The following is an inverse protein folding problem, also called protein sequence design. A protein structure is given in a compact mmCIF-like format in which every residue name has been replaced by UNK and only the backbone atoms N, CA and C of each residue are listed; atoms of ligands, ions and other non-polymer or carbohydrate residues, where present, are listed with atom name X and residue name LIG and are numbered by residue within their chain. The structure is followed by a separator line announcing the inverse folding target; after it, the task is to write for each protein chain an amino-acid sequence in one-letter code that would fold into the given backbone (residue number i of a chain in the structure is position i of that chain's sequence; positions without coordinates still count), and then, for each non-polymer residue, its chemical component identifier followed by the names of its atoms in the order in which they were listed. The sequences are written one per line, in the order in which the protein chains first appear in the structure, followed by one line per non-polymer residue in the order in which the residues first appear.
data_IF_463538417714
#
_entry.id   IF_463538417714
#
_cell.length_a   1.000
_cell.length_b   1.000
_cell.length_c   1.000
_cell.angle_alpha   90.00
_cell.angle_beta   90.00
_cell.angle_gamma   90.00
#
_symmetry.space_group_name_H-M   'P 1'
#
loop_
_entity.id
_entity.type
_entity.pdbx_description
1 polymer ?
#
# COMPACT_ATOMS: atom_id res chain seq x y z
N UNK A 1 21.70 44.32 -28.38
CA UNK A 1 21.10 45.50 -27.64
C UNK A 1 20.84 44.61 -26.04
N UNK A 2 21.92 44.86 -24.77
CA UNK A 2 21.62 44.86 -23.36
C UNK A 2 20.61 45.80 -22.80
N UNK A 3 19.50 44.57 -22.43
CA UNK A 3 18.14 45.28 -21.16
C UNK A 3 18.34 44.46 -19.70
N UNK A 4 18.60 44.86 -19.01
CA UNK A 4 18.28 44.67 -17.80
C UNK A 4 17.27 44.00 -17.17
N UNK A 5 17.31 43.47 -15.55
CA UNK A 5 16.49 43.00 -14.82
C UNK A 5 15.95 43.82 -14.08
N UNK A 6 14.39 43.72 -13.97
CA UNK A 6 13.50 44.78 -12.93
C UNK A 6 14.10 44.45 -11.98
N UNK A 7 13.85 45.32 -10.55
CA UNK A 7 14.44 45.45 -9.42
C UNK A 7 13.18 45.04 -8.34
N UNK A 8 13.65 44.71 -7.47
CA UNK A 8 13.53 44.82 -5.93
C UNK A 8 12.99 46.17 -5.41
N UNK A 9 11.66 46.05 -4.59
CA UNK A 9 11.53 47.12 -3.74
C UNK A 9 12.08 47.06 -2.39
N UNK A 10 12.64 48.04 -1.77
CA UNK A 10 13.16 47.89 -0.11
C UNK A 10 12.48 48.16 0.94
N UNK A 11 12.57 47.64 1.61
CA UNK A 11 12.06 47.45 3.00
C UNK A 11 11.59 49.06 4.11
N UNK A 12 10.69 49.05 4.80
CA UNK A 12 9.80 49.43 5.51
C UNK A 12 10.06 49.16 6.54
N UNK A 13 10.62 49.77 7.55
CA UNK A 13 10.74 49.75 9.28
C UNK A 13 9.64 50.29 9.64
N UNK A 14 8.74 49.07 11.13
CA UNK A 14 8.21 49.63 12.42
C UNK A 14 7.76 48.72 12.75
N UNK A 15 9.11 48.23 14.17
CA UNK A 15 9.11 48.98 15.44
C UNK A 15 8.11 48.29 16.38
N UNK A 16 8.05 47.63 17.05
CA UNK A 16 7.07 46.96 18.18
C UNK A 16 7.29 45.73 18.94
N UNK A 17 8.04 45.27 19.82
CA UNK A 17 8.43 44.39 20.89
C UNK A 17 7.98 44.88 21.96
N UNK A 18 7.30 44.25 23.02
CA UNK A 18 7.63 44.21 23.83
C UNK A 18 8.02 43.24 25.34
N UNK A 19 8.87 43.63 25.86
CA UNK A 19 10.01 43.15 26.90
C UNK A 19 9.68 42.22 27.78
N UNK A 20 10.23 41.10 27.32
CA UNK A 20 10.52 40.37 28.65
C UNK A 20 11.10 40.98 30.32
N UNK A 21 10.36 40.40 31.18
CA UNK A 21 10.43 40.80 32.45
C UNK A 21 10.94 39.49 33.48
N UNK A 22 12.20 39.40 33.78
CA UNK A 22 12.39 38.31 34.98
C UNK A 22 12.62 38.90 36.06
N UNK A 23 12.32 37.77 36.76
CA UNK A 23 12.48 38.31 38.51
C UNK A 23 11.39 37.24 39.63
N UNK A 24 12.27 36.01 39.32
CA UNK A 24 13.25 35.57 40.59
C UNK A 24 12.87 35.02 42.04
N UNK A 25 13.68 33.70 41.82
CA UNK A 25 13.51 33.16 43.59
C UNK A 25 12.44 32.23 43.99
N UNK A 26 12.26 31.12 44.89
CA UNK A 26 13.07 30.09 45.12
C UNK A 26 12.53 29.10 46.09
N UNK A 27 12.29 28.16 45.96
CA UNK A 27 12.89 27.46 47.16
C UNK A 27 11.86 26.00 47.40
N UNK A 28 12.54 24.50 48.04
CA UNK A 28 11.54 23.53 48.27
C UNK A 28 11.51 22.37 47.60
N UNK A 29 12.12 20.93 47.63
CA UNK A 29 12.67 20.47 48.67
C UNK A 29 11.74 19.25 48.51
N UNK A 30 12.95 18.30 47.54
CA UNK A 30 12.77 16.76 47.92
C UNK A 30 11.97 15.97 48.25
N UNK A 31 11.21 14.96 48.06
CA UNK A 31 10.84 13.75 48.13
C UNK A 31 10.86 12.50 47.50
N UNK A 32 11.89 11.41 47.84
CA UNK A 32 11.97 10.40 47.48
C UNK A 32 11.03 9.38 47.47
N UNK A 33 10.86 7.78 46.83
CA UNK A 33 10.94 6.92 46.47
C UNK A 33 9.57 5.93 46.94
N UNK A 34 9.82 4.83 46.24
CA UNK A 34 8.73 3.62 46.29
C UNK A 34 7.46 3.38 46.26
N UNK A 35 7.00 2.96 45.32
CA UNK A 35 5.76 2.07 45.40
C UNK A 35 6.36 1.11 43.70
N UNK A 36 6.81 -0.09 43.84
CA UNK A 36 6.51 -0.96 43.18
C UNK A 36 6.15 -2.40 43.52
N UNK A 37 5.18 -2.43 42.68
CA UNK A 37 4.88 -4.22 42.39
C UNK A 37 3.36 -4.44 43.15
N UNK A 38 2.25 -4.32 42.43
CA UNK A 38 1.37 -5.34 42.22
C UNK A 38 0.27 -5.12 41.24
N UNK A 39 0.04 -5.18 40.23
CA UNK A 39 -0.73 -6.77 39.96
C UNK A 39 -0.48 -6.85 38.46
N UNK A 40 0.49 -8.05 38.21
CA UNK A 40 0.06 -8.51 36.81
C UNK A 40 -1.07 -9.66 37.09
N UNK A 41 -2.42 -8.99 36.48
CA UNK A 41 -3.75 -10.21 35.81
C UNK A 41 -4.69 -9.16 35.55
N UNK A 42 -4.67 -8.24 34.51
CA UNK A 42 -6.04 -8.14 33.85
C UNK A 42 -5.72 -7.58 32.63
N UNK A 43 -5.33 -8.01 31.54
CA UNK A 43 -5.28 -7.41 30.35
C UNK A 43 -6.22 -7.93 29.50
N UNK A 44 -7.15 -9.01 29.46
CA UNK A 44 -8.96 -9.38 29.50
C UNK A 44 -9.62 -8.23 29.74
N UNK A 45 -9.98 -7.06 31.41
CA UNK A 45 -10.33 -6.58 30.77
C UNK A 45 -11.12 -5.25 30.61
N UNK A 46 -9.17 -4.53 30.23
CA UNK A 46 -9.06 -3.15 29.64
C UNK A 46 -9.86 -3.13 28.15
N UNK A 47 -9.65 -4.33 27.72
CA UNK A 47 -10.15 -4.76 25.82
C UNK A 47 -11.66 -4.74 25.90
N UNK A 48 -11.92 -5.23 27.33
CA UNK A 48 -13.79 -5.48 26.91
C UNK A 48 -14.00 -3.85 27.19
N UNK A 49 -13.70 -3.44 28.86
CA UNK A 49 -14.15 -2.06 28.90
C UNK A 49 -13.79 -0.90 27.69
N UNK A 50 -12.92 -0.75 26.52
CA UNK A 50 -13.20 -0.09 25.74
C UNK A 50 -13.30 -0.44 24.77
N UNK A 51 -13.64 -1.69 24.40
CA UNK A 51 -14.92 -1.97 23.36
C UNK A 51 -16.97 -1.07 23.89
N UNK A 52 -16.73 -1.87 25.00
CA UNK A 52 -17.93 -1.42 26.29
C UNK A 52 -18.33 0.16 26.13
N UNK A 53 -16.77 0.99 26.17
CA UNK A 53 -16.55 2.57 26.10
C UNK A 53 -16.74 2.78 24.81
N UNK A 54 -16.14 2.19 23.46
CA UNK A 54 -16.09 2.55 21.96
C UNK A 54 -17.75 2.84 21.31
N UNK A 55 -18.49 1.65 22.34
CA UNK A 55 -19.87 1.36 21.60
C UNK A 55 -21.17 2.26 22.73
N UNK A 56 -20.32 2.69 23.79
CA UNK A 56 -21.60 3.78 24.07
C UNK A 56 -21.48 5.09 23.70
N UNK A 57 -20.55 5.50 23.36
CA UNK A 57 -19.76 6.77 22.79
C UNK A 57 -20.55 6.44 21.00
N UNK A 58 -20.26 5.42 20.27
CA UNK A 58 -21.16 5.36 18.94
C UNK A 58 -22.22 5.54 19.38
N UNK A 59 -22.81 4.67 20.13
CA UNK A 59 -24.77 5.61 20.59
C UNK A 59 -25.06 7.13 20.89
N UNK A 60 -24.25 7.40 21.60
CA UNK A 60 -24.38 8.81 21.66
C UNK A 60 -23.53 9.79 20.84
N UNK A 61 -22.99 9.76 19.96
CA UNK A 61 -22.78 10.46 18.70
C UNK A 61 -23.81 10.34 18.00
N UNK A 62 -25.12 9.60 17.37
CA UNK A 62 -26.03 9.42 16.20
C UNK A 62 -27.49 10.09 16.71
N UNK A 63 -27.24 9.84 18.67
CA UNK A 63 -28.50 11.18 18.67
C UNK A 63 -29.75 10.09 19.21
N UNK A 64 -30.62 10.19 20.03
CA UNK A 64 -32.08 9.67 20.46
C UNK A 64 -32.88 9.72 19.39
N UNK A 65 -32.80 8.86 18.40
CA UNK A 65 -34.23 8.64 17.67
C UNK A 65 -35.24 8.60 18.45
N UNK A 66 -36.54 8.88 17.66
CA UNK A 66 -37.94 8.47 17.65
C UNK A 66 -38.10 7.71 16.59
N UNK A 67 -39.13 7.25 16.73
CA UNK A 67 -39.58 5.66 15.52
C UNK A 67 -38.91 4.73 15.11
N UNK A 68 -39.39 3.32 15.20
CA UNK A 68 -38.51 2.29 15.61
C UNK A 68 -37.84 2.27 13.51
N UNK A 69 -38.14 2.43 12.79
CA UNK A 69 -37.78 2.42 11.30
C UNK A 69 -36.44 3.21 11.50
N UNK A 70 -36.32 4.40 12.20
CA UNK A 70 -34.67 5.29 12.57
C UNK A 70 -33.79 4.23 13.16
N UNK A 71 -34.87 3.50 14.13
CA UNK A 71 -33.52 2.67 15.22
C UNK A 71 -32.98 2.19 14.36
N UNK A 72 -33.30 1.13 13.01
CA UNK A 72 -32.87 0.01 12.93
C UNK A 72 -31.49 0.14 11.52
N UNK A 73 -32.08 1.47 11.23
CA UNK A 73 -31.19 2.09 10.08
C UNK A 73 -30.08 2.59 10.94
N UNK A 74 -29.99 3.37 11.91
CA UNK A 74 -29.25 3.80 12.78
C UNK A 74 -28.13 2.54 13.50
N UNK A 75 -28.74 1.55 14.03
CA UNK A 75 -27.97 0.96 14.37
C UNK A 75 -26.84 -0.27 13.15
N UNK A 76 -27.53 -0.41 12.33
CA UNK A 76 -26.77 -0.94 10.92
C UNK A 76 -25.91 0.12 10.87
N UNK A 77 -26.24 1.34 10.54
CA UNK A 77 -25.10 2.37 10.41
C UNK A 77 -23.89 2.44 11.25
N UNK A 78 -24.38 2.40 12.62
CA UNK A 78 -23.36 2.04 14.08
C UNK A 78 -22.39 0.89 13.71
N UNK A 79 -23.16 -0.10 13.15
CA UNK A 79 -22.28 -1.64 13.12
C UNK A 79 -21.10 -1.30 11.98
N UNK A 80 -21.81 -0.66 10.58
CA UNK A 80 -20.59 -0.66 9.80
C UNK A 80 -19.54 0.33 10.14
N UNK A 81 -19.87 1.32 10.66
CA UNK A 81 -18.51 2.46 11.62
C UNK A 81 -17.40 1.38 12.47
N UNK A 82 -17.90 0.63 12.72
CA UNK A 82 -17.43 -0.01 14.31
C UNK A 82 -16.33 -1.00 13.43
N UNK A 83 -17.33 -1.64 12.23
CA UNK A 83 -16.68 -2.97 11.65
C UNK A 83 -14.97 -2.17 10.51
N UNK A 84 -15.65 -1.13 10.18
CA UNK A 84 -14.66 -0.31 9.60
C UNK A 84 -13.58 -0.41 10.27
N UNK A 85 -13.63 0.45 11.59
CA UNK A 85 -12.85 0.77 12.59
C UNK A 85 -11.91 -0.35 12.99
N UNK A 86 -12.89 -1.08 13.28
CA UNK A 86 -11.76 -2.23 13.29
C UNK A 86 -10.72 -2.77 12.73
N UNK A 87 -11.21 -2.05 11.51
CA UNK A 87 -9.43 -2.86 10.40
C UNK A 87 -8.63 -1.40 10.38
N UNK A 88 -9.30 -0.42 10.58
CA UNK A 88 -8.11 0.79 10.72
C UNK A 88 -7.16 1.24 11.92
N UNK A 89 -6.17 1.64 11.66
CA UNK A 89 -5.29 1.92 12.66
C UNK A 89 -4.20 3.16 12.35
N UNK A 90 -3.77 3.98 13.36
CA UNK A 90 -2.53 4.84 12.80
C UNK A 90 -1.41 4.10 13.51
N UNK A 91 -0.41 4.41 12.18
CA UNK A 91 0.51 3.52 12.63
C UNK A 91 1.72 4.39 12.09
N UNK A 92 3.04 4.68 12.87
CA UNK A 92 4.05 5.36 12.92
C UNK A 92 4.98 4.70 11.47
N UNK A 93 5.33 5.39 10.77
CA UNK A 93 5.60 5.56 9.39
C UNK A 93 6.71 4.60 9.48
N UNK A 94 7.60 4.79 10.22
CA UNK A 94 8.80 4.14 10.20
C UNK A 94 8.79 3.14 10.50
N UNK A 95 8.11 2.34 11.47
CA UNK A 95 7.59 0.89 11.21
C UNK A 95 7.45 0.16 10.61
N UNK A 96 7.14 0.79 9.38
CA UNK A 96 6.20 -0.47 8.56
C UNK A 96 7.55 -0.56 7.26
N UNK A 97 7.38 -1.32 7.29
CA UNK A 97 8.30 -1.95 6.41
C UNK A 97 7.78 -2.31 4.63
N UNK A 98 8.77 -1.80 3.65
CA UNK A 98 8.45 -2.02 1.85
C UNK A 98 8.87 -3.67 1.84
N UNK A 99 7.35 -4.32 0.96
CA UNK A 99 8.28 -5.78 0.22
C UNK A 99 8.25 -5.46 -1.33
N UNK A 100 7.94 -4.23 -1.59
CA UNK A 100 8.27 -4.05 -3.18
C UNK A 100 8.78 -2.86 -3.54
N UNK A 101 9.57 -2.32 -4.09
CA UNK A 101 10.30 -1.40 -4.91
C UNK A 101 8.83 -0.27 -5.15
N UNK A 102 9.31 0.77 -5.33
CA UNK A 102 8.76 1.59 -5.79
C UNK A 102 8.93 2.43 -7.56
N UNK A 103 8.29 2.94 -8.32
CA UNK A 103 8.96 3.37 -9.54
C UNK A 103 8.70 4.70 -9.50
N UNK A 104 9.49 5.58 -9.71
CA UNK A 104 10.12 6.63 -9.56
C UNK A 104 9.14 7.69 -10.53
N UNK A 105 8.50 7.58 -11.99
CA UNK A 105 7.37 8.23 -12.23
C UNK A 105 6.08 8.01 -11.85
N UNK A 106 5.99 7.08 -10.96
CA UNK A 106 5.07 7.05 -10.28
C UNK A 106 4.65 7.60 -9.05
N UNK A 107 6.17 7.71 -8.39
CA UNK A 107 6.08 8.28 -7.16
C UNK A 107 5.49 9.90 -7.47
N UNK A 108 6.51 10.52 -8.39
CA UNK A 108 5.75 12.02 -8.82
C UNK A 108 4.70 12.11 -8.97
N UNK A 109 3.71 11.13 -9.79
CA UNK A 109 2.66 11.80 -9.86
C UNK A 109 1.52 11.53 -8.66
N UNK A 110 2.10 10.26 -8.09
CA UNK A 110 1.24 10.08 -7.25
C UNK A 110 1.63 11.17 -5.97
N UNK A 111 2.65 11.81 -5.70
CA UNK A 111 2.71 12.72 -4.78
C UNK A 111 2.09 14.28 -5.08
N UNK A 112 2.32 14.60 -6.12
CA UNK A 112 1.20 15.73 -6.81
C UNK A 112 0.03 15.45 -6.38
N UNK A 113 -0.75 14.25 -6.90
CA UNK A 113 -1.88 14.22 -6.56
C UNK A 113 -2.32 13.95 -5.18
N UNK A 114 -1.30 13.63 -4.04
CA UNK A 114 -1.74 13.63 -3.13
C UNK A 114 -1.71 14.92 -2.20
N UNK A 115 -0.50 15.67 -2.87
CA UNK A 115 -0.65 17.06 -2.33
C UNK A 115 -1.70 17.84 -2.62
N UNK A 116 -2.47 17.97 -4.09
CA UNK A 116 -3.23 18.44 -4.77
C UNK A 116 -4.58 18.40 -3.80
N UNK A 117 -4.75 17.13 -3.96
CA UNK A 117 -5.97 16.48 -2.66
C UNK A 117 -6.23 17.40 -1.34
N UNK A 118 -4.85 17.32 -0.58
CA UNK A 118 -4.70 17.27 0.84
C UNK A 118 -4.79 16.02 1.22
N UNK A 119 -5.18 14.95 0.72
CA UNK A 119 -5.46 13.70 1.40
C UNK A 119 -4.83 12.64 0.89
N UNK A 120 -4.60 11.70 2.06
CA UNK A 120 -4.76 9.93 1.76
C UNK A 120 -6.06 9.64 1.29
N UNK A 121 -6.00 9.26 -0.12
CA UNK A 121 -7.36 8.51 -0.69
C UNK A 121 -7.72 7.06 0.12
N UNK A 122 -6.65 6.40 -0.35
CA UNK A 122 -6.96 4.97 0.24
C UNK A 122 -5.23 4.95 1.13
N UNK A 123 -6.10 4.27 2.68
CA UNK A 123 -5.03 3.30 3.53
C UNK A 123 -4.07 2.32 2.89
N UNK A 124 -3.00 2.57 4.04
CA UNK A 124 -1.92 1.18 3.30
C UNK A 124 -2.22 0.16 3.86
N UNK A 125 -2.53 -0.61 2.95
CA UNK A 125 -2.88 -2.37 3.97
C UNK A 125 -1.32 -2.91 4.12
N UNK A 126 -1.75 -3.58 5.52
CA UNK A 126 -0.18 -3.96 6.07
C UNK A 126 -0.38 -4.78 6.98
N UNK A 127 0.08 -5.67 6.88
CA UNK A 127 0.47 -7.30 7.97
C UNK A 127 0.51 -6.69 9.36
N UNK A 128 -0.46 -7.14 9.88
CA UNK A 128 -0.48 -6.45 11.59
C UNK A 128 0.96 -7.51 12.35
N UNK A 129 1.74 -8.47 12.01
CA UNK A 129 2.78 -9.19 12.44
C UNK A 129 3.40 -9.27 12.35
N UNK A 130 4.02 -8.55 10.59
CA UNK A 130 5.39 -8.16 10.72
C UNK A 130 5.85 -6.67 10.24
N UNK A 131 4.31 -6.00 9.85
CA UNK A 131 4.52 -4.56 9.86
C UNK A 131 4.91 -4.09 8.35
N UNK A 132 4.69 -5.24 7.47
CA UNK A 132 4.88 -4.92 6.23
C UNK A 132 3.56 -4.40 5.18
N UNK A 133 3.85 -3.87 4.48
CA UNK A 133 2.84 -2.69 3.57
C UNK A 133 2.61 -3.58 2.20
N UNK A 134 1.82 -4.83 2.50
CA UNK A 134 1.61 -5.44 1.24
C UNK A 134 0.65 -4.90 -0.08
N UNK A 135 -0.12 -3.39 0.53
CA UNK A 135 -0.22 -2.33 -0.76
C UNK A 135 -0.01 -1.15 -0.22
N UNK A 136 0.47 -0.14 -1.04
CA UNK A 136 0.44 1.41 -1.06
C UNK A 136 2.06 1.47 -0.87
N UNK A 137 3.00 0.77 -1.25
CA UNK A 137 4.12 0.89 -1.47
C UNK A 137 4.66 2.28 -1.84
N UNK A 138 4.24 2.78 -3.05
CA UNK A 138 4.71 4.22 -2.92
C UNK A 138 3.75 4.91 -2.64
N UNK A 139 2.31 4.71 -1.91
CA UNK A 139 1.72 5.62 -1.01
C UNK A 139 2.66 6.13 0.65
N UNK A 140 2.92 4.70 0.47
CA UNK A 140 4.25 4.83 2.34
C UNK A 140 5.82 5.70 1.94
N UNK A 141 6.09 5.44 0.63
CA UNK A 141 7.26 6.42 -0.13
C UNK A 141 6.78 7.68 0.01
N UNK A 142 5.51 8.16 -0.98
CA UNK A 142 5.33 9.62 -0.97
C UNK A 142 4.94 10.33 0.36
N UNK A 143 4.54 9.46 1.59
CA UNK A 143 4.57 9.93 2.96
C UNK A 143 5.48 10.04 2.98
N UNK A 144 6.48 9.57 3.89
CA UNK A 144 7.94 9.50 3.94
C UNK A 144 8.88 10.62 3.26
N UNK A 145 8.64 11.39 1.84
CA UNK A 145 9.02 12.21 1.00
C UNK A 145 8.14 13.72 1.75
N UNK A 146 6.65 13.07 2.36
CA UNK A 146 5.92 14.38 2.92
C UNK A 146 6.52 14.67 4.08
N UNK A 147 7.20 13.78 5.01
CA UNK A 147 7.59 13.73 6.24
C UNK A 147 6.61 13.59 7.26
N UNK A 148 5.51 12.63 6.93
CA UNK A 148 4.61 12.21 7.63
C UNK A 148 5.52 10.98 8.91
N UNK A 149 5.06 11.36 9.99
CA UNK A 149 5.34 11.00 10.78
C UNK A 149 4.05 9.56 11.21
N UNK A 150 2.98 9.51 11.27
CA UNK A 150 1.95 7.98 10.81
C UNK A 150 1.39 8.16 9.19
N UNK A 151 0.78 6.75 9.49
CA UNK A 151 0.13 6.71 8.16
C UNK A 151 -1.39 6.01 8.82
N UNK A 152 -2.44 5.99 8.05
CA UNK A 152 -3.36 5.31 8.31
C UNK A 152 -3.36 4.00 7.48
N UNK A 153 -3.49 2.89 8.53
CA UNK A 153 -3.32 1.37 7.86
C UNK A 153 -4.66 1.03 7.81
N UNK A 154 -5.23 -0.11 7.13
CA UNK A 154 -5.66 -1.09 7.14
C UNK A 154 -5.07 -2.72 7.75
N UNK A 155 -4.75 -2.85 8.85
CA UNK A 155 -4.47 -3.57 9.41
C UNK A 155 -4.81 -5.45 8.98
N UNK A 156 -4.07 -6.11 8.89
CA UNK A 156 -5.19 -7.69 7.88
C UNK A 156 -4.03 -9.17 8.35
N UNK A 157 -4.43 -9.75 8.82
CA UNK A 157 -3.99 -11.04 9.36
C UNK A 157 -3.29 -11.35 8.02
N UNK A 158 -1.92 -11.49 7.23
CA UNK A 158 -1.37 -11.87 6.10
C UNK A 158 -1.63 -13.45 6.34
N UNK A 159 -1.64 -14.19 7.48
CA UNK A 159 -1.94 -15.48 7.50
C UNK A 159 -2.91 -15.75 7.32
N UNK A 160 -4.06 -15.48 7.24
CA UNK A 160 -5.55 -15.39 6.57
C UNK A 160 -5.15 -15.90 4.85
N UNK A 161 -5.77 -17.16 4.99
CA UNK A 161 -6.24 -18.20 4.20
C UNK A 161 -7.30 -17.26 3.07
N UNK A 162 -7.86 -16.39 2.85
CA UNK A 162 -8.92 -15.99 2.29
C UNK A 162 -7.76 -14.59 1.69
N UNK A 163 -6.31 -14.23 2.62
CA UNK A 163 -5.40 -13.21 1.62
C UNK A 163 -4.74 -14.44 0.93
N UNK A 164 -4.53 -14.41 -0.39
CA UNK A 164 -3.58 -14.97 -1.67
C UNK A 164 -2.59 -14.19 -2.39
N UNK A 165 -1.60 -14.59 -2.23
CA UNK A 165 -0.81 -13.77 -3.44
C UNK A 165 -0.66 -14.20 -4.81
N UNK A 166 -0.64 -13.73 -5.73
CA UNK A 166 -0.56 -14.19 -7.27
C UNK A 166 0.97 -13.14 -7.56
N UNK A 167 1.11 -13.82 -9.17
CA UNK A 167 2.07 -12.41 -9.50
C UNK A 167 1.52 -11.75 -10.90
N UNK A 168 2.52 -11.01 -11.14
CA UNK A 168 2.19 -10.01 -12.16
C UNK A 168 2.97 -10.95 -13.23
N UNK A 169 2.65 -11.31 -14.95
CA UNK A 169 3.37 -11.63 -16.21
C UNK A 169 3.19 -10.14 -16.98
N UNK A 170 4.28 -10.39 -18.21
CA UNK A 170 4.47 -9.44 -19.02
C UNK A 170 3.43 -9.93 -20.47
N UNK A 171 2.58 -9.07 -20.74
CA UNK A 171 2.26 -9.26 -22.25
C UNK A 171 2.57 -8.19 -23.12
N UNK A 172 3.00 -8.66 -24.42
CA UNK A 172 3.39 -7.96 -25.53
C UNK A 172 2.93 -8.28 -26.75
N UNK A 173 2.77 -7.90 -27.59
CA UNK A 173 2.34 -8.11 -29.14
C UNK A 173 3.92 -7.97 -29.60
N UNK A 174 4.53 -7.58 -29.42
CA UNK A 174 6.11 -7.41 -30.07
C UNK A 174 6.11 -9.02 -30.19
N UNK A 175 6.72 -9.39 -30.95
CA UNK A 175 7.18 -11.03 -31.56
C UNK A 175 8.67 -10.96 -31.27
N UNK A 176 8.47 -11.96 -30.29
CA UNK A 176 10.19 -11.83 -29.44
C UNK A 176 10.99 -13.03 -30.83
N UNK A 177 11.80 -12.76 -31.25
CA UNK A 177 13.14 -13.86 -31.82
C UNK A 177 13.25 -15.05 -31.18
N UNK A 178 12.88 -16.25 -31.53
CA UNK A 178 12.98 -17.47 -31.13
C UNK A 178 14.25 -18.36 -30.10
N UNK A 179 15.14 -17.12 -30.42
CA UNK A 179 16.59 -17.53 -29.69
C UNK A 179 16.77 -17.15 -28.24
N UNK A 180 16.51 -18.40 -27.44
CA UNK A 180 17.78 -18.70 -26.70
C UNK A 180 16.70 -19.58 -25.26
N UNK A 181 15.33 -19.81 -25.75
CA UNK A 181 14.81 -20.68 -24.71
C UNK A 181 14.73 -22.19 -24.31
N UNK A 182 14.52 -22.91 -23.84
CA UNK A 182 14.95 -24.55 -23.75
C UNK A 182 12.84 -25.00 -23.60
N UNK A 183 12.34 -25.29 -24.69
CA UNK A 183 11.21 -25.97 -24.84
C UNK A 183 11.19 -26.71 -23.81
N UNK A 184 9.64 -26.84 -23.12
CA UNK A 184 9.65 -26.99 -21.59
C UNK A 184 7.62 -27.19 -21.53
N UNK A 185 7.49 -27.97 -20.97
CA UNK A 185 5.92 -28.07 -20.27
C UNK A 185 5.81 -27.31 -20.03
N UNK A 186 4.37 -26.43 -19.64
CA UNK A 186 3.97 -24.87 -18.69
C UNK A 186 4.22 -25.20 -17.43
N UNK A 187 4.23 -26.65 -16.83
CA UNK A 187 3.86 -26.89 -15.18
C UNK A 187 5.56 -27.25 -14.67
N UNK A 188 6.32 -27.94 -15.92
CA UNK A 188 7.95 -27.51 -15.57
C UNK A 188 8.40 -26.29 -15.63
N UNK A 189 8.03 -25.75 -16.72
CA UNK A 189 8.58 -24.31 -16.46
C UNK A 189 8.40 -23.43 -15.48
N UNK A 190 7.19 -23.40 -14.74
CA UNK A 190 6.37 -22.62 -13.64
C UNK A 190 7.57 -23.22 -12.36
N UNK A 191 7.54 -24.83 -12.20
CA UNK A 191 8.50 -25.53 -11.13
C UNK A 191 9.65 -24.47 -11.72
N UNK A 192 10.42 -25.05 -12.81
CA UNK A 192 12.14 -24.37 -12.64
C UNK A 192 11.69 -23.15 -12.66
N UNK A 193 10.70 -21.53 -12.65
CA UNK A 193 10.90 -20.55 -12.15
C UNK A 193 11.25 -20.49 -10.91
N UNK A 194 10.22 -21.19 -10.07
CA UNK A 194 9.91 -21.63 -8.69
C UNK A 194 11.54 -21.72 -8.18
N UNK A 195 12.20 -23.03 -8.67
CA UNK A 195 13.70 -23.69 -8.37
C UNK A 195 14.69 -22.20 -8.89
N UNK A 196 14.56 -20.68 -9.49
CA UNK A 196 15.24 -20.02 -10.46
C UNK A 196 16.27 -20.81 -11.03
N UNK A 197 16.00 -21.72 -11.70
CA UNK A 197 16.49 -22.13 -12.97
C UNK A 197 16.01 -21.25 -14.35
N UNK A 198 15.34 -20.37 -14.25
CA UNK A 198 14.69 -19.59 -15.57
C UNK A 198 14.60 -18.09 -14.84
N UNK A 199 14.55 -17.46 -15.42
CA UNK A 199 14.63 -15.99 -15.38
C UNK A 199 13.11 -15.73 -15.86
N UNK A 200 12.85 -16.07 -17.13
CA UNK A 200 11.11 -15.93 -17.68
C UNK A 200 10.84 -17.12 -18.28
N UNK A 201 9.63 -17.24 -18.40
CA UNK A 201 8.90 -18.45 -19.14
C UNK A 201 8.30 -17.65 -20.22
N UNK A 202 8.85 -18.14 -21.61
CA UNK A 202 8.18 -17.46 -22.67
C UNK A 202 6.93 -18.30 -22.87
N UNK A 203 5.82 -17.93 -22.90
CA UNK A 203 4.37 -18.51 -23.43
C UNK A 203 3.82 -17.60 -24.53
N UNK A 204 3.64 -18.69 -25.41
CA UNK A 204 2.76 -18.26 -27.09
C UNK A 204 1.58 -19.33 -27.35
N UNK A 205 0.61 -18.50 -28.17
CA UNK A 205 -0.11 -19.27 -28.44
C UNK A 205 0.56 -20.29 -29.88
N UNK A 206 0.41 -21.96 -29.73
CA UNK A 206 0.72 -22.43 -31.17
C UNK A 206 -0.06 -23.14 -32.05
N UNK A 207 0.26 -24.11 -32.68
CA UNK A 207 -0.94 -24.37 -33.40
C UNK A 207 -2.01 -25.93 -32.87
N UNK A 208 -1.66 -26.64 -31.76
CA UNK A 208 -2.18 -27.76 -30.98
C UNK A 208 -1.94 -27.16 -29.42
N UNK A 209 -2.32 -25.99 -28.75
CA UNK A 209 -1.98 -25.55 -27.56
C UNK A 209 -1.13 -24.16 -27.21
N UNK A 210 -0.73 -24.23 -26.62
CA UNK A 210 0.34 -23.56 -25.49
C UNK A 210 2.30 -23.88 -25.78
N UNK A 211 2.92 -23.45 -26.45
CA UNK A 211 4.52 -23.53 -26.50
C UNK A 211 5.03 -22.81 -25.75
N UNK A 212 5.05 -23.26 -24.70
CA UNK A 212 6.08 -22.67 -23.57
C UNK A 212 8.17 -22.98 -24.25
N UNK A 213 8.52 -22.02 -23.57
CA UNK A 213 10.23 -22.11 -23.78
C UNK A 213 10.78 -21.45 -22.55
N UNK A 214 11.41 -21.82 -21.87
CA UNK A 214 12.07 -21.31 -20.58
C UNK A 214 13.32 -20.59 -20.64
N UNK A 215 13.41 -19.47 -20.25
CA UNK A 215 14.88 -18.41 -20.60
C UNK A 215 15.34 -18.72 -19.39
N UNK A 216 16.52 -19.76 -19.48
CA UNK A 216 17.19 -20.09 -18.27
C UNK A 216 18.11 -18.89 -17.67
N UNK A 217 18.31 -19.28 -15.99
CA UNK A 217 19.06 -18.27 -15.50
C UNK A 217 20.84 -18.99 -15.33
N UNK A 218 21.88 -17.97 -15.48
CA UNK A 218 22.61 -18.22 -14.75
C UNK A 218 23.50 -17.94 -13.58
N UNK A 219 22.46 -17.17 -12.38
CA UNK A 219 22.45 -17.08 -11.70
C UNK A 219 22.29 -17.76 -10.35
N UNK A 220 20.95 -18.33 -10.38
CA UNK A 220 20.33 -18.96 -9.38
C UNK A 220 19.97 -18.23 -8.31
N UNK A 221 20.35 -16.88 -8.10
CA UNK A 221 19.85 -15.80 -7.25
C UNK A 221 18.46 -15.12 -7.65
N UNK A 222 18.19 -14.57 -6.53
CA UNK A 222 17.06 -13.58 -6.81
C UNK A 222 17.30 -12.31 -7.48
N UNK A 223 18.56 -11.59 -6.84
CA UNK A 223 19.27 -9.98 -7.53
C UNK A 223 19.56 -10.86 -9.16
N UNK A 224 20.25 -11.96 -9.51
CA UNK A 224 20.55 -12.04 -10.73
C UNK A 224 19.62 -12.70 -11.42
N UNK A 225 18.64 -13.57 -11.26
CA UNK A 225 17.36 -13.43 -12.30
C UNK A 225 16.84 -12.16 -12.25
N UNK A 226 16.83 -11.21 -11.59
CA UNK A 226 16.24 -10.18 -12.04
C UNK A 226 16.78 -8.92 -12.80
N UNK A 227 17.96 -9.24 -12.89
CA UNK A 227 19.06 -8.11 -13.93
C UNK A 227 19.28 -8.78 -14.98
N UNK A 228 18.87 -10.48 -14.64
CA UNK A 228 18.69 -11.66 -16.60
C UNK A 228 17.57 -10.70 -16.83
N UNK A 229 16.35 -10.78 -16.35
CA UNK A 229 15.06 -10.36 -16.80
C UNK A 229 15.12 -8.87 -17.32
N UNK A 230 15.68 -7.71 -16.66
CA UNK A 230 15.77 -6.56 -17.23
C UNK A 230 16.88 -6.95 -18.35
N UNK A 231 17.23 -7.13 -18.21
CA UNK A 231 18.55 -7.33 -19.78
C UNK A 231 17.71 -8.14 -20.96
N UNK A 232 17.29 -9.00 -20.58
CA UNK A 232 16.74 -9.71 -21.56
C UNK A 232 15.31 -8.79 -22.71
N UNK A 233 14.59 -7.68 -21.51
CA UNK A 233 13.47 -7.31 -21.82
C UNK A 233 14.14 -6.10 -22.84
N UNK A 234 15.04 -5.52 -22.15
CA UNK A 234 15.82 -4.51 -22.54
C UNK A 234 16.41 -4.67 -24.34
N UNK A 235 17.29 -5.55 -24.06
CA UNK A 235 17.70 -6.22 -25.12
C UNK A 235 17.02 -6.76 -26.41
N UNK A 236 15.87 -7.76 -25.95
CA UNK A 236 15.26 -8.81 -27.03
C UNK A 236 13.84 -7.67 -27.81
N UNK A 237 13.76 -7.30 -26.63
CA UNK A 237 12.35 -6.39 -27.01
C UNK A 237 12.14 -4.87 -27.46
N UNK A 238 13.23 -4.52 -26.97
CA UNK A 238 13.97 -3.11 -27.26
C UNK A 238 13.07 -2.17 -26.27
N UNK A 239 12.67 -2.94 -24.58
CA UNK A 239 12.41 -2.03 -23.69
C UNK A 239 12.96 -1.16 -22.80
N UNK A 240 13.38 -0.28 -23.17
CA UNK A 240 14.20 0.58 -22.23
C UNK A 240 12.98 1.05 -21.35
N UNK A 241 12.81 -0.22 -20.20
CA UNK A 241 12.70 0.34 -18.94
C UNK A 241 11.35 -0.64 -19.07
N UNK A 242 10.35 -0.71 -17.51
CA UNK A 242 9.46 -1.25 -17.06
C UNK A 242 8.49 0.12 -16.82
N UNK A 243 8.65 1.24 -17.74
CA UNK A 243 8.38 2.44 -17.22
C UNK A 243 7.24 3.47 -18.36
N UNK A 244 7.14 2.56 -19.44
CA UNK A 244 6.21 3.06 -20.37
C UNK A 244 4.99 2.26 -20.68
N UNK A 245 3.81 2.06 -20.64
CA UNK A 245 2.37 2.49 -21.13
C UNK A 245 3.28 3.00 -22.82
N UNK A 246 3.41 2.63 -23.85
CA UNK A 246 3.38 3.33 -24.50
C UNK A 246 2.18 2.75 -25.80
N UNK A 247 1.06 4.02 -26.36
CA UNK A 247 0.49 3.84 -27.08
C UNK A 247 0.75 2.86 -28.34
N UNK A 248 1.51 1.84 -28.60
CA UNK A 248 1.92 1.90 -29.86
C UNK A 248 2.52 0.68 -29.85
N UNK A 249 2.27 -0.14 -30.80
CA UNK A 249 2.91 -2.13 -31.21
C UNK A 249 3.98 -1.93 -30.78
N UNK A 250 4.07 -2.79 -29.54
CA UNK A 250 5.46 -2.86 -28.27
C UNK A 250 4.99 -2.92 -27.00
N UNK A 251 4.30 -2.39 -27.10
CA UNK A 251 3.72 -1.62 -25.31
C UNK A 251 3.32 -3.13 -24.65
N UNK A 252 4.22 -3.19 -23.25
CA UNK A 252 4.44 -4.70 -21.99
C UNK A 252 3.15 -3.94 -21.43
N UNK A 253 2.08 -4.89 -21.14
CA UNK A 253 1.28 -5.04 -20.24
C UNK A 253 1.60 -5.82 -19.11
N UNK A 254 1.37 -5.33 -18.07
CA UNK A 254 1.50 -5.88 -16.76
C UNK A 254 -0.10 -7.15 -16.48
N UNK A 255 0.01 -8.66 -16.36
CA UNK A 255 -1.09 -9.45 -16.39
C UNK A 255 -0.96 -9.85 -15.34
N UNK A 256 -2.50 -10.02 -14.96
CA UNK A 256 -2.77 -11.22 -13.59
C UNK A 256 -2.97 -12.55 -14.23
N UNK A 257 -2.06 -13.49 -13.75
CA UNK A 257 -1.96 -15.10 -13.65
C UNK A 257 -3.54 -15.90 -14.32
N UNK A 258 -4.38 -15.06 -14.04
CA UNK A 258 -5.30 -15.73 -14.67
C UNK A 258 -6.20 -15.36 -15.98
N UNK A 259 -5.38 -14.45 -16.49
CA UNK A 259 -5.46 -13.42 -17.51
C UNK A 259 -4.49 -13.98 -18.73
N UNK A 260 -3.72 -14.93 -18.62
CA UNK A 260 -3.33 -15.64 -19.56
C UNK A 260 -3.59 -15.98 -21.07
N UNK A 261 -4.31 -17.06 -20.70
CA UNK A 261 -5.17 -17.35 -22.02
C UNK A 261 -5.65 -16.15 -22.55
N UNK A 262 -6.17 -15.63 -22.12
CA UNK A 262 -7.18 -14.32 -22.27
C UNK A 262 -6.10 -13.12 -23.92
N UNK A 263 -5.17 -13.27 -23.00
CA UNK A 263 -3.98 -12.51 -23.35
C UNK A 263 -3.67 -13.05 -24.83
N UNK A 264 -3.04 -14.22 -24.69
CA UNK A 264 -2.75 -15.52 -26.29
C UNK A 264 -3.00 -15.43 -26.67
N UNK A 265 -5.06 -15.36 -26.73
CA UNK A 265 -6.02 -15.60 -27.56
C UNK A 265 -6.05 -14.44 -28.18
N UNK A 266 -5.90 -13.28 -27.59
CA UNK A 266 -5.88 -11.85 -28.26
C UNK A 266 -4.57 -11.82 -29.38
N UNK A 267 -3.55 -12.53 -29.33
CA UNK A 267 -2.53 -12.31 -30.04
C UNK A 267 -1.30 -12.00 -29.17
N UNK A 268 -1.33 -12.09 -27.72
CA UNK A 268 -0.53 -11.53 -27.59
C UNK A 268 0.47 -12.90 -26.99
N UNK A 269 1.77 -12.06 -27.24
CA UNK A 269 3.10 -13.33 -26.24
C UNK A 269 3.21 -13.20 -24.77
N UNK A 270 3.02 -13.58 -23.44
CA UNK A 270 3.49 -13.69 -22.16
C UNK A 270 4.35 -14.15 -21.89
N UNK A 271 5.36 -13.53 -21.29
CA UNK A 271 6.49 -13.75 -20.15
C UNK A 271 6.19 -13.83 -19.14
N UNK A 272 5.82 -15.16 -18.37
CA UNK A 272 5.58 -15.93 -17.49
C UNK A 272 6.72 -15.84 -15.70
N UNK A 273 6.37 -14.72 -14.78
CA UNK A 273 7.42 -14.74 -13.63
C UNK A 273 7.18 -15.84 -12.62
N UNK A 274 8.37 -15.77 -11.74
CA UNK A 274 8.04 -16.45 -10.61
C UNK A 274 7.46 -16.16 -9.79
N UNK A 275 6.13 -16.64 -9.13
CA UNK A 275 5.21 -16.28 -7.73
C UNK A 275 5.26 -16.61 -6.67
N UNK A 276 5.74 -15.44 -6.00
CA UNK A 276 6.48 -15.31 -4.53
C UNK A 276 5.33 -16.21 -3.51
N UNK A 277 5.76 -16.73 -2.32
CA UNK A 277 4.73 -17.51 -1.34
C UNK A 277 5.18 -16.25 -0.65
N UNK A 278 3.83 -16.06 0.32
CA UNK A 278 3.93 -14.91 1.83
C UNK A 278 4.80 -15.28 2.53
N UNK A 279 5.52 -15.99 2.95
CA UNK A 279 7.09 -16.05 3.36
C UNK A 279 8.30 -15.76 2.89
N UNK A 280 8.35 -16.38 1.90
CA UNK A 280 9.57 -15.25 0.89
C UNK A 280 9.37 -14.24 1.04
N UNK A 281 8.16 -13.53 0.58
CA UNK A 281 7.47 -11.90 0.82
C UNK A 281 8.26 -11.28 2.78
N UNK A 282 7.77 -12.34 3.43
CA UNK A 282 7.72 -11.94 4.55
C UNK A 282 9.04 -11.98 5.28
N UNK A 283 10.05 -13.05 4.38
CA UNK A 283 11.57 -13.25 4.54
C UNK A 283 12.31 -11.72 3.67
N UNK A 284 12.12 -11.73 2.78
CA UNK A 284 12.74 -10.29 1.87
C UNK A 284 12.46 -8.95 2.88
N UNK A 285 11.23 -8.73 2.92
CA UNK A 285 10.92 -7.34 3.44
C UNK A 285 11.92 -7.05 5.08
N UNK A 286 11.60 -8.57 6.00
CA UNK A 286 12.42 -8.44 6.97
C UNK A 286 13.67 -8.17 6.49
N UNK A 287 14.61 -8.46 5.98
CA UNK A 287 15.81 -8.80 5.66
C UNK A 287 16.37 -7.35 4.96
N UNK A 288 14.87 -6.51 4.66
CA UNK A 288 15.48 -5.23 4.18
C UNK A 288 15.60 -4.88 2.76
N UNK A 289 15.09 -6.36 2.01
CA UNK A 289 15.51 -6.56 0.38
C UNK A 289 14.25 -6.63 -0.36
N UNK A 290 13.60 -5.06 -0.69
CA UNK A 290 12.15 -5.45 -1.46
C UNK A 290 12.33 -5.68 -2.66
N UNK A 291 11.62 -6.50 -3.22
CA UNK A 291 11.41 -7.20 -4.32
C UNK A 291 11.24 -6.08 -5.56
N UNK A 292 11.52 -6.41 -6.47
CA UNK A 292 11.02 -5.66 -7.45
C UNK A 292 9.44 -5.27 -7.89
N UNK A 293 9.44 -4.00 -9.07
CA UNK A 293 8.09 -3.73 -8.77
C UNK A 293 6.91 -4.74 -10.05
N UNK A 294 6.10 -4.81 -8.83
CA UNK A 294 4.93 -6.11 -9.81
C UNK A 294 5.39 -7.26 -9.74
N UNK A 295 6.72 -7.41 -8.77
CA UNK A 295 6.55 -8.93 -8.10
C UNK A 295 5.45 -9.63 -7.86
N UNK A 296 4.67 -8.90 -6.78
CA UNK A 296 3.66 -9.50 -5.85
C UNK A 296 2.14 -9.03 -6.74
N UNK A 297 1.07 -9.50 -6.12
CA UNK A 297 -0.37 -9.26 -6.36
C UNK A 297 -1.18 -10.15 -5.12
N UNK A 298 -1.26 -9.52 -4.01
CA UNK A 298 -2.26 -9.43 -3.31
C UNK A 298 -3.72 -9.31 -3.64
N UNK A 299 -4.51 -10.61 -2.84
CA UNK A 299 -6.06 -10.73 -2.85
C UNK A 299 -6.34 -10.35 -1.60
N UNK A 300 -6.84 -9.48 -2.05
CA UNK A 300 -7.20 -9.15 -0.29
C UNK A 300 -9.07 -8.56 -0.01
N UNK A 301 -9.49 -9.72 0.62
CA UNK A 301 -11.12 -8.94 1.19
C UNK A 301 -10.92 -7.90 2.17
N UNK A 302 -12.48 -7.35 1.51
CA UNK A 302 -12.66 -6.15 2.14
C UNK A 302 -11.81 -5.24 2.49
N UNK A 303 -11.53 -4.51 1.04
CA UNK A 303 -10.30 -3.32 1.57
C UNK A 303 -11.14 -2.18 1.56
N UNK A 304 -10.93 -1.22 1.96
CA UNK A 304 -11.52 0.04 2.17
C UNK A 304 -10.75 0.74 1.34
N UNK A 305 -11.56 1.29 0.46
CA UNK A 305 -11.25 2.44 -0.80
C UNK A 305 -11.49 3.73 -0.29
N UNK A 306 -10.90 4.85 -0.89
CA UNK A 306 -11.81 6.67 -0.88
C UNK A 306 -12.04 6.81 0.57
N UNK A 307 -11.10 6.27 1.62
CA UNK A 307 -10.83 6.83 2.76
C UNK A 307 -11.02 8.12 2.84
N UNK A 308 -9.84 8.93 1.74
CA UNK A 308 -9.98 10.63 2.04
C UNK A 308 -9.43 10.95 3.46
N UNK A 309 -8.55 10.33 3.60
CA UNK A 309 -7.90 10.92 5.26
C UNK A 309 -6.95 12.18 4.83
N UNK A 310 -7.14 13.51 5.75
CA UNK A 310 -5.96 14.53 5.22
C UNK A 310 -4.67 14.40 5.95
N UNK A 311 -3.82 14.55 4.92
CA UNK A 311 -2.70 14.26 5.56
C UNK A 311 -2.01 15.17 6.78
N UNK A 312 -2.47 16.30 6.37
CA UNK A 312 -2.24 17.11 7.93
C UNK A 312 -2.01 16.56 9.24
N UNK A 313 -3.80 15.54 9.42
CA UNK A 313 -3.45 15.04 10.88
C UNK A 313 -2.17 13.48 10.89
N UNK A 314 -1.85 13.49 9.93
CA UNK A 314 -0.43 12.16 9.64
C UNK A 314 0.48 13.00 11.12
N UNK A 315 0.76 13.94 11.20
CA UNK A 315 1.96 14.57 12.12
C UNK A 315 1.51 14.84 13.40
N UNK A 316 -0.14 14.45 13.45
CA UNK A 316 -0.23 14.53 15.01
C UNK A 316 0.13 13.65 15.71
N UNK A 317 -0.41 13.44 17.15
CA UNK A 317 -0.56 12.39 17.91
C UNK A 317 -0.86 10.69 17.19
N UNK A 318 -0.48 10.21 17.61
CA UNK A 318 -1.45 8.81 17.26
C UNK A 318 -2.35 8.66 18.03
N UNK A 319 -2.71 8.86 19.36
CA UNK A 319 -3.95 9.54 19.62
C UNK A 319 -4.90 10.07 18.77
N UNK A 320 -4.41 11.17 18.91
CA UNK A 320 -5.04 12.63 18.16
C UNK A 320 -5.51 12.33 16.48
N UNK A 321 -4.31 11.75 15.96
CA UNK A 321 -4.80 11.22 14.63
C UNK A 321 -6.36 10.02 14.53
N UNK A 322 -5.91 9.24 15.06
CA UNK A 322 -6.91 7.85 15.49
C UNK A 322 -8.19 8.95 15.83
N UNK A 323 -8.41 9.58 16.66
CA UNK A 323 -9.27 10.48 17.29
C UNK A 323 -10.30 10.90 15.81
N UNK A 324 -9.67 11.40 15.03
CA UNK A 324 -9.61 12.45 13.52
C UNK A 324 -10.39 11.14 12.73
N UNK A 325 -9.49 9.75 12.69
CA UNK A 325 -10.29 8.98 11.68
C UNK A 325 -11.47 8.49 11.96
N UNK A 326 -11.61 8.59 13.49
CA UNK A 326 -13.10 7.76 14.00
C UNK A 326 -13.75 8.56 13.50
N UNK A 327 -13.52 9.96 14.02
CA UNK A 327 -15.19 11.12 13.92
C UNK A 327 -15.15 11.08 12.58
N UNK A 328 -14.05 10.97 11.63
CA UNK A 328 -14.45 11.03 10.07
C UNK A 328 -15.49 9.40 9.58
N UNK A 329 -14.71 9.01 9.70
CA UNK A 329 -15.43 7.43 9.24
C UNK A 329 -17.22 7.30 9.90
N UNK A 330 -17.09 7.60 11.38
CA UNK A 330 -18.65 8.15 11.76
C UNK A 330 -19.27 8.98 10.91
N UNK A 331 -19.06 9.91 10.74
CA UNK A 331 -19.33 10.87 10.00
C UNK A 331 -20.10 10.47 8.55
N UNK A 332 -19.07 9.82 7.63
CA UNK A 332 -19.48 9.38 6.84
C UNK A 332 -20.25 8.32 6.09
N UNK A 333 -20.34 7.01 7.65
CA UNK A 333 -21.58 6.41 7.59
C UNK A 333 -22.81 6.91 8.11
N UNK A 334 -22.68 8.10 9.00
CA UNK A 334 -24.01 8.70 9.14
C UNK A 334 -24.39 9.64 7.82
N UNK A 335 -23.83 10.25 7.10
CA UNK A 335 -24.70 10.64 5.72
C UNK A 335 -24.43 9.78 4.54
N UNK A 336 -24.40 8.44 4.73
CA UNK A 336 -24.22 7.78 3.31
C UNK A 336 -23.18 7.43 2.66
N UNK A 337 -21.65 8.00 2.93
CA UNK A 337 -20.92 8.17 2.02
C UNK A 337 -19.94 6.76 2.29
N UNK A 338 -20.79 5.92 2.83
CA UNK A 338 -19.97 4.54 2.77
C UNK A 338 -20.51 3.30 2.49
N UNK A 339 -20.26 2.77 2.00
CA UNK A 339 -20.79 1.54 1.18
C UNK A 339 -20.06 0.25 1.20
N UNK A 340 -20.40 -0.83 1.83
CA UNK A 340 -19.77 -2.45 1.40
C UNK A 340 -20.35 -2.86 0.43
N UNK A 341 -19.81 -3.65 -0.78
CA UNK A 341 -19.93 -4.51 -2.14
C UNK A 341 -19.19 -5.92 -1.82
N UNK A 342 -20.25 -6.57 -1.95
CA UNK A 342 -19.75 -7.85 -1.96
C UNK A 342 -19.27 -8.67 -3.03
N UNK A 343 -19.84 -8.06 -4.07
CA UNK A 343 -18.94 -8.49 -5.64
C UNK A 343 -18.42 -7.25 -6.54
N UNK A 344 -17.62 -7.49 -7.44
CA UNK A 344 -16.51 -7.43 -7.87
C UNK A 344 -16.80 -6.18 -8.52
N UNK A 345 -16.61 -4.52 -8.20
CA UNK A 345 -16.72 -3.90 -8.84
C UNK A 345 -15.93 -2.83 -9.37
N UNK A 346 -16.39 -2.11 -10.53
CA UNK A 346 -15.36 -1.42 -11.66
C UNK A 346 -15.44 0.01 -11.23
N UNK A 347 -14.12 0.33 -10.19
CA UNK A 347 -14.14 1.82 -9.90
C UNK A 347 -13.69 2.88 -11.08
N UNK A 348 -14.45 4.03 -11.09
CA UNK A 348 -13.82 4.59 -12.36
C UNK A 348 -13.20 5.99 -10.81
N UNK A 349 -12.09 6.85 -11.57
CA UNK A 349 -11.62 7.45 -10.48
C UNK A 349 -11.46 8.92 -11.39
#
# INVERSE_FOLDING_TARGET
MIKKPCACPKKTQMTGRPKLRAGVAAQGGRKRQELGKVCKKNLGVCKAGKALGAKQELLAVFGSAGSGLKISAFIIGAMLADEILTKLEIQPLDELKIHEQVMEPNLHSLRETMLNLGKLVDPLIVDKKHKIVLDGNHRRMVLEILKADNAVCQMVDYDDPQIQVGGWHIATKAKVPQEGGKAIDEKEGFEALQKMEGCLMHIKKGKKGKECSLICSQSGELQGIMDEQKQFLAKKLNLNSFEKNNNGNGAIQFIEDSRVDYFLENGYEVFARRIFTKKEIVGEAAAGRPLPPKSTRHMIPNRIIRLNFRLGYLNDSPESASMHLRDMVIKRVKYGSARYYTEPVIVLY
#
